data_IF_171899833958
#
_entry.id   IF_171899833958
#
_cell.length_a   1.000
_cell.length_b   1.000
_cell.length_c   1.000
_cell.angle_alpha   90.00
_cell.angle_beta   90.00
_cell.angle_gamma   90.00
#
_symmetry.space_group_name_H-M   'P 1'
#
loop_
_entity.id
_entity.type
_entity.pdbx_description
1 polymer ?
#
# COMPACT_ATOMS: atom_id res chain seq x y z
N UNK A 1 -1.92 4.18 -18.49
CA UNK A 1 -0.64 3.56 -17.52
C UNK A 1 -0.55 2.07 -18.24
N UNK A 2 0.61 1.71 -18.16
CA UNK A 2 1.05 1.00 -19.61
C UNK A 2 1.40 -0.23 -18.91
N UNK A 3 0.63 -1.59 -18.11
CA UNK A 3 1.65 -2.51 -17.36
C UNK A 3 2.43 -3.26 -18.63
N UNK A 4 3.41 -3.56 -18.52
CA UNK A 4 4.56 -4.74 -19.04
C UNK A 4 4.37 -5.74 -18.78
N UNK A 5 3.57 -6.95 -18.82
CA UNK A 5 3.61 -7.95 -18.78
C UNK A 5 4.70 -8.69 -19.22
N UNK A 6 5.52 -9.56 -18.28
CA UNK A 6 6.73 -10.28 -18.78
C UNK A 6 5.97 -11.55 -18.61
N UNK A 7 5.67 -12.05 -20.02
CA UNK A 7 5.55 -13.37 -19.78
C UNK A 7 6.75 -14.32 -20.18
N UNK A 8 6.82 -15.42 -19.34
CA UNK A 8 7.58 -16.25 -19.84
C UNK A 8 7.70 -17.18 -21.33
N UNK A 9 8.23 -17.77 -21.87
CA UNK A 9 8.30 -18.65 -22.90
C UNK A 9 7.30 -19.90 -23.38
N UNK A 10 7.37 -20.43 -21.64
CA UNK A 10 6.68 -21.81 -21.79
C UNK A 10 4.78 -21.13 -22.27
N UNK A 11 4.74 -20.11 -21.19
CA UNK A 11 3.31 -19.38 -21.07
C UNK A 11 2.86 -19.01 -22.49
N UNK A 12 3.98 -18.05 -23.51
CA UNK A 12 3.91 -17.55 -24.57
C UNK A 12 3.87 -18.85 -25.46
N UNK A 13 4.06 -19.73 -25.44
CA UNK A 13 3.91 -21.40 -26.35
C UNK A 13 2.30 -21.50 -26.51
N UNK A 14 2.39 -21.69 -24.88
CA UNK A 14 0.61 -22.19 -24.77
C UNK A 14 -0.38 -21.43 -25.43
N UNK A 15 -0.19 -20.02 -25.29
CA UNK A 15 -1.32 -18.62 -25.55
C UNK A 15 -1.37 -19.19 -26.95
N UNK A 16 -0.32 -19.35 -27.69
CA UNK A 16 -0.09 -19.55 -29.30
C UNK A 16 -0.92 -21.01 -29.68
N UNK A 17 -1.00 -21.63 -29.22
CA UNK A 17 -1.07 -23.05 -29.22
C UNK A 17 -2.93 -22.82 -29.19
N UNK A 18 -3.15 -22.66 -28.03
CA UNK A 18 -5.02 -22.21 -27.72
C UNK A 18 -5.23 -20.79 -29.06
N UNK A 19 -4.75 -19.88 -29.15
CA UNK A 19 -5.08 -19.19 -30.32
C UNK A 19 -5.39 -20.00 -31.86
N UNK A 20 -4.14 -20.89 -31.61
CA UNK A 20 -3.85 -21.40 -33.09
C UNK A 20 -5.54 -22.48 -33.21
N UNK A 21 -6.08 -22.56 -32.25
CA UNK A 21 -7.46 -23.66 -31.42
C UNK A 21 -9.14 -22.77 -32.02
N UNK A 22 -8.19 -21.90 -31.85
CA UNK A 22 -9.75 -20.73 -31.64
C UNK A 22 -9.97 -20.50 -29.80
N UNK A 23 -9.73 -21.21 -28.85
CA UNK A 23 -9.76 -21.24 -27.93
C UNK A 23 -9.57 -20.29 -26.53
N UNK A 24 -10.37 -19.08 -27.31
CA UNK A 24 -10.05 -18.11 -26.75
C UNK A 24 -10.52 -18.27 -25.08
N UNK A 25 -11.50 -18.57 -24.07
CA UNK A 25 -11.36 -19.16 -23.24
C UNK A 25 -10.31 -19.74 -22.57
N UNK A 26 -9.51 -20.43 -22.95
CA UNK A 26 -8.44 -20.74 -22.34
C UNK A 26 -7.24 -19.86 -22.61
N UNK A 27 -6.52 -18.72 -23.31
CA UNK A 27 -6.07 -17.65 -23.16
C UNK A 27 -6.75 -16.83 -22.34
N UNK A 28 -7.91 -16.18 -22.31
CA UNK A 28 -8.20 -15.77 -20.98
C UNK A 28 -7.54 -16.14 -19.65
N UNK A 29 -7.96 -17.19 -19.33
CA UNK A 29 -7.81 -18.19 -18.26
C UNK A 29 -6.51 -18.49 -18.42
N UNK A 30 -5.29 -18.59 -19.22
CA UNK A 30 -3.98 -18.00 -19.15
C UNK A 30 -3.21 -16.62 -18.53
N UNK A 31 -3.91 -16.15 -19.05
CA UNK A 31 -3.82 -14.57 -19.42
C UNK A 31 -3.98 -14.22 -17.73
N UNK A 32 -5.00 -14.65 -17.43
CA UNK A 32 -5.60 -14.11 -16.03
C UNK A 32 -4.29 -14.85 -14.60
N UNK A 33 -3.75 -16.15 -14.78
CA UNK A 33 -3.05 -16.75 -13.70
C UNK A 33 -1.64 -15.81 -13.99
N UNK A 34 -1.33 -15.38 -15.11
CA UNK A 34 -0.43 -15.11 -15.49
C UNK A 34 -0.18 -13.89 -14.80
N UNK A 35 -1.26 -13.02 -14.66
CA UNK A 35 -1.29 -11.45 -14.05
C UNK A 35 -1.33 -11.37 -13.01
N UNK A 36 -0.85 -12.59 -11.89
CA UNK A 36 -0.90 -12.73 -10.83
C UNK A 36 0.75 -12.09 -10.16
N UNK A 37 1.55 -12.40 -10.68
CA UNK A 37 2.91 -12.20 -9.96
C UNK A 37 3.19 -10.50 -10.59
N UNK A 38 2.29 -10.15 -11.57
CA UNK A 38 2.61 -8.61 -12.45
C UNK A 38 1.91 -7.80 -11.47
N UNK A 39 0.33 -8.00 -10.92
CA UNK A 39 0.12 -7.22 -9.79
C UNK A 39 0.73 -7.49 -8.86
N UNK A 40 1.27 -8.51 -7.80
CA UNK A 40 1.90 -8.81 -6.62
C UNK A 40 3.32 -7.27 -6.83
N UNK A 41 3.83 -7.51 -7.83
CA UNK A 41 4.98 -6.66 -8.61
C UNK A 41 4.77 -4.87 -8.17
N UNK A 42 3.31 -5.37 -8.74
CA UNK A 42 2.69 -3.57 -8.50
C UNK A 42 2.18 -2.95 -7.35
N UNK A 43 1.61 -3.81 -6.65
CA UNK A 43 1.41 -3.83 -4.78
C UNK A 43 2.67 -3.55 -4.04
N UNK A 44 3.80 -4.68 -4.26
CA UNK A 44 4.74 -4.61 -3.60
C UNK A 44 6.12 -3.19 -4.07
N UNK A 45 5.30 -2.22 -5.22
CA UNK A 45 5.92 -1.23 -5.42
C UNK A 45 5.10 0.20 -4.88
N UNK A 46 3.81 0.00 -4.54
CA UNK A 46 3.04 0.91 -4.06
C UNK A 46 2.78 0.81 -2.52
N UNK A 47 3.27 -0.54 -1.91
CA UNK A 47 3.22 -0.71 -0.26
C UNK A 47 4.67 0.43 0.03
N UNK A 48 4.02 1.17 -0.13
CA UNK A 48 4.64 2.63 0.78
C UNK A 48 6.00 1.71 1.29
N UNK A 49 7.51 1.49 1.19
CA UNK A 49 8.68 1.55 1.78
C UNK A 49 8.07 2.34 3.64
N UNK A 50 7.95 1.62 4.52
CA UNK A 50 7.46 2.43 6.15
C UNK A 50 8.85 3.13 6.08
N UNK A 51 8.31 4.75 5.99
CA UNK A 51 9.06 5.59 6.43
C UNK A 51 10.44 5.54 7.09
N UNK A 52 11.62 5.57 6.73
CA UNK A 52 12.70 5.22 7.80
C UNK A 52 12.27 5.70 9.16
N UNK A 53 12.73 5.65 10.12
CA UNK A 53 12.59 6.47 11.67
C UNK A 53 13.18 7.81 11.44
N UNK A 54 14.09 8.36 10.73
CA UNK A 54 14.26 9.35 10.66
C UNK A 54 13.20 10.64 9.88
N UNK A 55 12.68 9.37 8.81
CA UNK A 55 11.93 10.26 8.09
C UNK A 55 10.64 10.14 8.63
N UNK A 56 9.92 9.41 9.93
CA UNK A 56 8.94 9.22 10.73
C UNK A 56 9.38 10.47 11.38
N UNK A 57 10.65 10.47 12.39
CA UNK A 57 10.98 11.63 13.39
C UNK A 57 10.02 13.28 12.54
N UNK A 58 11.22 12.97 11.13
CA UNK A 58 10.93 14.23 10.86
C UNK A 58 9.12 15.47 10.36
N UNK A 59 8.66 14.09 10.00
CA UNK A 59 7.00 14.48 9.43
C UNK A 59 6.17 14.42 10.80
N UNK A 60 6.97 13.61 12.15
CA UNK A 60 6.12 14.25 13.51
C UNK A 60 6.25 15.36 13.83
N UNK A 61 7.74 16.18 13.89
CA UNK A 61 7.98 17.49 14.04
C UNK A 61 7.49 18.30 13.26
N UNK A 62 7.47 17.78 12.06
CA UNK A 62 6.49 19.18 11.27
C UNK A 62 5.10 19.16 11.67
N UNK A 63 4.56 18.12 11.66
CA UNK A 63 3.03 18.26 12.48
C UNK A 63 2.77 18.59 13.46
N UNK A 64 4.06 18.35 15.07
CA UNK A 64 3.41 19.45 15.89
C UNK A 64 4.07 20.48 15.64
N UNK A 65 4.82 20.87 14.93
CA UNK A 65 5.01 22.46 14.83
C UNK A 65 3.97 23.25 14.22
N UNK A 66 3.30 22.47 13.20
CA UNK A 66 1.69 22.74 12.28
C UNK A 66 0.63 23.07 13.38
N UNK A 67 0.57 22.01 14.27
CA UNK A 67 -0.18 21.67 15.14
C UNK A 67 -0.62 23.05 16.15
N UNK A 68 0.99 23.29 16.34
CA UNK A 68 1.09 25.01 17.44
C UNK A 68 0.40 25.95 16.78
N UNK A 69 0.39 25.90 15.22
CA UNK A 69 0.15 27.46 14.84
C UNK A 69 -1.39 27.81 14.89
N UNK A 70 -2.01 26.06 14.92
CA UNK A 70 -3.40 25.91 14.89
C UNK A 70 -4.11 25.60 16.30
N UNK A 71 -3.52 25.71 17.25
CA UNK A 71 -3.50 25.43 18.69
C UNK A 71 -3.66 26.43 19.46
N UNK A 72 -4.70 27.39 20.01
CA UNK A 72 -4.59 29.20 20.51
C UNK A 72 -3.68 28.73 22.06
N UNK A 73 -3.00 29.85 21.90
CA UNK A 73 -1.92 30.08 23.18
C UNK A 73 -2.80 29.81 24.60
N UNK A 74 -4.03 29.94 24.83
CA UNK A 74 -4.91 29.64 26.21
C UNK A 74 -5.23 27.96 26.04
N UNK A 75 -4.86 27.52 25.43
CA UNK A 75 -5.18 25.68 25.28
C UNK A 75 -4.95 25.37 26.48
N UNK A 76 -6.37 24.68 27.26
CA UNK A 76 -5.70 24.05 28.58
C UNK A 76 -5.12 23.01 28.05
N UNK A 77 -4.14 22.69 29.41
CA UNK A 77 -3.29 21.26 29.24
C UNK A 77 -3.93 20.00 29.04
N UNK A 78 -3.74 19.03 28.55
CA UNK A 78 -4.31 17.81 28.72
C UNK A 78 -4.50 17.37 29.86
N UNK A 79 -5.08 16.70 30.48
CA UNK A 79 -5.19 15.75 31.64
C UNK A 79 -4.63 15.01 31.94
N UNK A 80 -3.78 14.55 32.92
CA UNK A 80 -3.18 13.22 33.07
C UNK A 80 -3.77 12.18 32.92
N UNK A 81 -4.91 11.66 32.80
CA UNK A 81 -5.77 10.75 32.37
C UNK A 81 -5.75 10.66 30.59
N UNK A 82 -5.48 12.44 29.94
CA UNK A 82 -5.89 12.36 28.47
C UNK A 82 -4.02 11.74 27.72
N UNK A 83 -3.73 11.85 28.49
CA UNK A 83 -2.25 11.53 28.25
C UNK A 83 -1.57 10.23 28.55
N UNK A 84 -1.84 9.53 29.98
CA UNK A 84 -1.92 8.33 30.32
C UNK A 84 -2.00 7.36 29.39
N UNK A 85 -1.38 6.14 29.64
CA UNK A 85 -1.48 5.04 28.63
C UNK A 85 -2.76 4.27 28.80
N UNK A 86 -3.59 4.59 30.00
CA UNK A 86 -4.67 3.57 30.04
C UNK A 86 -5.69 4.27 29.46
N UNK A 87 -5.78 6.07 29.61
CA UNK A 87 -6.95 6.88 28.97
C UNK A 87 -7.23 6.53 27.06
N UNK A 88 -5.26 6.25 27.09
CA UNK A 88 -5.34 6.03 25.59
C UNK A 88 -5.87 4.84 25.06
N UNK A 89 -6.70 4.07 26.03
CA UNK A 89 -7.28 2.83 25.08
C UNK A 89 -8.80 2.49 25.86
N UNK A 90 -8.98 3.01 26.48
CA UNK A 90 -10.13 3.21 27.30
C UNK A 90 -11.23 2.80 26.66
N UNK A 91 -11.40 3.22 25.39
CA UNK A 91 -12.54 2.98 24.48
C UNK A 91 -12.31 1.69 23.63
N UNK A 92 -11.13 0.91 23.92
CA UNK A 92 -10.66 -0.11 22.66
C UNK A 92 -10.17 -1.42 23.87
N UNK A 93 -10.92 -1.40 25.04
CA UNK A 93 -11.10 -2.56 25.85
C UNK A 93 -12.34 -3.27 26.55
#
# INVERSE_FOLDING_TARGET
>A
MTITLHIPQDIEAKIHEYAARGDADAVHHLLVEALGPAVESLIHRHTLSKPSHDDFELLADQLANEFMEYIAADSPPLSDDAVNRQGLYEDHL
#
